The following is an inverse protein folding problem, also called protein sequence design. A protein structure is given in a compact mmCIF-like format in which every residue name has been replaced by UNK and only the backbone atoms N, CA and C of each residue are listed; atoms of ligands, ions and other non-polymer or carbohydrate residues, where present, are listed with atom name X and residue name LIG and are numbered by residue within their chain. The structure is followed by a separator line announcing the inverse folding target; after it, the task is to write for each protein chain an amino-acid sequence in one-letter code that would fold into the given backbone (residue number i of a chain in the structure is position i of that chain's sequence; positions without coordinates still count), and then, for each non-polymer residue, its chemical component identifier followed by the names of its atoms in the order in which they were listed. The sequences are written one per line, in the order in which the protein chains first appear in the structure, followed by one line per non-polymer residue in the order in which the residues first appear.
data_IF_469430904404
#
_entry.id   IF_469430904404
#
_cell.length_a   1.000
_cell.length_b   1.000
_cell.length_c   1.000
_cell.angle_alpha   90.00
_cell.angle_beta   90.00
_cell.angle_gamma   90.00
#
_symmetry.space_group_name_H-M   'P 1'
#
loop_
_entity.id
_entity.type
_entity.pdbx_description
1 polymer ?
#
# COMPACT_ATOMS: atom_id res chain seq x y z
N UNK A 1 -20.58 22.34 -43.34
CA UNK A 1 -20.50 20.97 -42.61
C UNK A 1 -19.28 21.28 -41.46
N UNK A 2 -19.64 21.59 -40.31
CA UNK A 2 -18.47 21.90 -39.25
C UNK A 2 -19.39 20.70 -37.77
N UNK A 3 -18.92 19.76 -37.36
CA UNK A 3 -19.03 19.99 -36.46
C UNK A 3 -18.10 18.24 -35.97
N UNK A 4 -17.14 18.77 -34.76
CA UNK A 4 -17.11 17.24 -33.80
C UNK A 4 -15.65 16.58 -34.53
N UNK A 5 -14.48 16.98 -34.44
CA UNK A 5 -13.43 16.40 -34.01
C UNK A 5 -13.34 17.01 -32.43
N UNK A 6 -13.47 15.64 -31.08
CA UNK A 6 -13.30 15.65 -29.93
C UNK A 6 -12.09 15.37 -29.58
N UNK A 7 -11.19 16.25 -28.38
CA UNK A 7 -10.34 16.04 -28.00
C UNK A 7 -10.22 14.62 -27.22
N UNK A 8 -9.35 13.92 -27.60
CA UNK A 8 -9.02 12.09 -27.50
C UNK A 8 -8.26 12.88 -26.01
N UNK A 9 -9.35 12.47 -24.84
CA UNK A 9 -9.26 12.37 -23.89
C UNK A 9 -7.64 11.19 -23.55
N UNK A 10 -6.83 11.28 -22.84
CA UNK A 10 -5.42 10.64 -22.65
C UNK A 10 -5.84 9.95 -21.76
N UNK A 11 -5.19 8.75 -21.85
CA UNK A 11 -5.41 7.97 -20.38
C UNK A 11 -4.06 8.55 -19.37
N UNK A 12 -4.30 9.44 -18.46
CA UNK A 12 -3.53 9.70 -18.11
C UNK A 12 -3.50 8.46 -16.66
N UNK A 13 -2.91 7.63 -16.61
CA UNK A 13 -2.59 6.60 -15.73
C UNK A 13 -1.77 7.19 -14.80
N UNK A 14 -2.36 7.90 -13.74
CA UNK A 14 -1.95 8.12 -12.61
C UNK A 14 -2.51 7.38 -11.18
N UNK A 15 -1.20 6.76 -10.48
CA UNK A 15 -1.69 6.26 -9.57
C UNK A 15 -3.10 6.42 -8.54
N UNK A 16 -3.85 5.75 -9.27
CA UNK A 16 -5.22 6.48 -8.75
C UNK A 16 -4.68 6.41 -6.55
N UNK A 17 -4.40 7.43 -6.16
CA UNK A 17 -4.57 7.38 -4.69
C UNK A 17 -6.24 7.72 -3.77
N UNK A 18 -7.18 6.12 -4.78
CA UNK A 18 -8.21 5.81 -3.69
C UNK A 18 -7.87 5.18 -3.06
N UNK A 19 -7.54 5.20 -1.90
CA UNK A 19 -7.26 4.16 -0.72
C UNK A 19 -8.63 3.81 -0.50
N UNK A 20 -10.15 4.19 -1.13
CA UNK A 20 -11.37 3.13 -0.84
C UNK A 20 -11.27 2.39 -1.14
N UNK A 21 -10.34 1.45 -2.24
CA UNK A 21 -9.87 0.19 -2.55
C UNK A 21 -9.82 -0.56 -1.32
N UNK A 22 -8.57 0.23 -0.37
CA UNK A 22 -8.37 -0.14 0.90
C UNK A 22 -8.65 -0.37 1.73
N UNK A 23 -10.38 0.20 2.04
CA UNK A 23 -10.72 0.97 3.18
C UNK A 23 -11.61 -0.22 3.57
N UNK A 24 -11.29 -1.55 3.37
CA UNK A 24 -11.90 -3.05 3.88
C UNK A 24 -11.22 -3.59 4.64
N UNK A 25 -10.96 -4.17 6.10
CA UNK A 25 -9.86 -4.65 6.48
C UNK A 25 -9.55 -5.90 5.99
N UNK A 26 -10.12 -6.75 4.85
CA UNK A 26 -9.34 -7.61 4.54
C UNK A 26 -8.18 -7.41 3.08
N UNK A 27 -8.72 -5.90 2.34
CA UNK A 27 -8.09 -5.86 1.58
C UNK A 27 -6.97 -5.08 1.92
N UNK A 28 -6.86 -4.37 3.48
CA UNK A 28 -5.56 -4.14 4.33
C UNK A 28 -4.78 -5.95 4.26
N UNK A 29 -5.41 -6.88 5.17
CA UNK A 29 -4.66 -7.54 5.46
C UNK A 29 -4.28 -7.81 4.43
N UNK A 30 -4.57 -8.44 3.05
CA UNK A 30 -4.04 -8.78 1.58
C UNK A 30 -2.90 -7.76 1.41
N UNK A 31 -3.17 -6.52 1.23
CA UNK A 31 -2.33 -5.53 0.96
C UNK A 31 -0.79 -5.65 1.83
N UNK A 32 -1.22 -6.03 3.31
CA UNK A 32 -0.14 -6.24 3.94
C UNK A 32 0.82 -7.63 3.57
N UNK A 33 0.29 -8.91 3.31
CA UNK A 33 0.72 -9.36 3.14
C UNK A 33 1.76 -9.65 1.92
N UNK A 34 1.07 -8.89 1.06
CA UNK A 34 1.79 -8.71 -0.32
C UNK A 34 3.10 -7.91 -0.01
N UNK A 35 3.47 -7.04 0.80
CA UNK A 35 4.64 -5.78 1.35
C UNK A 35 5.14 -6.87 1.96
N UNK A 36 4.97 -7.53 2.46
CA UNK A 36 5.51 -8.32 3.50
C UNK A 36 6.14 -9.36 2.96
N UNK A 37 5.70 -9.81 1.71
CA UNK A 37 6.36 -10.69 0.60
C UNK A 37 7.52 -9.98 -0.35
N UNK A 38 7.45 -9.19 -0.59
CA UNK A 38 7.83 -8.07 -0.84
C UNK A 38 9.25 -7.90 -0.34
N UNK A 39 9.28 -7.02 1.29
CA UNK A 39 9.94 -6.99 1.68
C UNK A 39 10.71 -8.68 2.51
N UNK A 40 10.31 -9.32 2.93
CA UNK A 40 11.31 -10.52 3.25
C UNK A 40 12.29 -11.03 1.84
N UNK A 41 11.63 -10.85 0.59
CA UNK A 41 12.09 -11.46 -0.33
C UNK A 41 13.53 -10.24 -0.73
N UNK A 42 13.41 -9.22 -0.34
CA UNK A 42 14.37 -8.43 -0.47
C UNK A 42 15.21 -8.39 0.84
N UNK A 43 15.00 -8.88 1.88
CA UNK A 43 16.13 -9.07 3.18
C UNK A 43 16.72 -10.37 2.80
N UNK A 44 16.07 -11.49 2.01
CA UNK A 44 16.53 -12.86 1.92
C UNK A 44 17.72 -12.50 0.55
N UNK A 45 17.19 -11.59 -0.41
CA UNK A 45 17.98 -11.32 -1.66
C UNK A 45 19.29 -10.41 -0.74
N UNK A 46 19.20 -9.20 0.04
CA UNK A 46 20.28 -8.92 0.85
C UNK A 46 21.31 -9.53 1.73
N UNK A 47 20.27 -10.37 2.29
CA UNK A 47 21.22 -11.81 3.23
C UNK A 47 21.83 -12.23 2.22
N UNK A 48 21.93 -12.56 0.92
CA UNK A 48 22.89 -13.28 0.42
C UNK A 48 23.92 -12.56 -0.61
N UNK A 49 23.36 -11.64 -0.81
CA UNK A 49 24.14 -10.32 -1.57
C UNK A 49 25.63 -10.00 -0.23
N UNK A 50 24.96 -9.79 0.77
CA UNK A 50 26.53 -10.06 1.74
C UNK A 50 26.98 -11.46 2.21
N UNK A 51 26.82 -12.63 1.89
CA UNK A 51 27.60 -13.48 1.29
C UNK A 51 28.47 -13.21 0.36
N UNK A 52 29.85 -12.35 1.15
CA UNK A 52 30.87 -12.65 0.10
C UNK A 52 31.28 -13.68 -0.52
N UNK A 53 31.31 -13.80 -1.40
CA UNK A 53 31.20 -16.00 -2.66
C UNK A 53 30.86 -15.13 -3.70
N UNK A 54 31.70 -13.97 -4.65
CA UNK A 54 31.35 -14.22 -6.01
C UNK A 54 31.94 -16.03 -6.06
N UNK A 55 31.24 -17.19 -6.44
CA UNK A 55 31.77 -18.23 -7.63
C UNK A 55 31.89 -17.94 -8.56
N UNK A 56 33.56 -17.75 -8.97
CA UNK A 56 33.40 -17.68 -10.33
C UNK A 56 32.64 -18.62 -11.45
N UNK A 57 31.73 -19.53 -10.68
CA UNK A 57 30.91 -20.26 -11.52
C UNK A 57 29.40 -19.96 -11.33
N UNK A 58 29.36 -18.98 -10.83
CA UNK A 58 27.44 -18.69 -10.71
C UNK A 58 27.58 -18.05 -11.93
N UNK A 59 26.36 -18.73 -12.52
CA UNK A 59 26.25 -18.72 -13.92
C UNK A 59 24.57 -17.48 -13.66
N UNK A 60 24.66 -16.45 -14.39
CA UNK A 60 23.42 -15.64 -14.44
C UNK A 60 21.73 -15.91 -14.61
N UNK A 61 21.83 -17.56 -15.33
CA UNK A 61 20.66 -18.55 -15.15
C UNK A 61 20.35 -19.41 -13.64
N UNK A 62 21.55 -19.21 -13.15
CA UNK A 62 21.34 -20.04 -11.79
C UNK A 62 20.61 -18.77 -10.81
N UNK A 63 21.02 -17.78 -10.85
CA UNK A 63 20.92 -16.10 -10.03
C UNK A 63 19.34 -16.22 -10.71
N UNK A 64 18.69 -16.37 -11.40
CA UNK A 64 17.39 -16.19 -12.16
C UNK A 64 16.38 -17.38 -11.75
N UNK A 65 16.84 -18.31 -11.47
CA UNK A 65 16.17 -19.23 -11.18
C UNK A 65 16.17 -19.36 -9.75
N UNK A 66 16.85 -18.96 -8.60
CA UNK A 66 17.37 -18.64 -7.19
C UNK A 66 16.19 -17.16 -7.25
N UNK A 67 16.22 -16.01 -7.59
CA UNK A 67 15.53 -15.08 -7.28
C UNK A 67 13.98 -15.65 -7.67
N UNK A 68 13.67 -16.55 -8.81
CA UNK A 68 11.81 -16.88 -8.54
C UNK A 68 11.60 -18.17 -7.55
N UNK A 69 12.56 -18.72 -7.18
CA UNK A 69 12.76 -19.34 -5.88
C UNK A 69 12.95 -18.74 -4.73
N UNK A 70 13.03 -17.60 -4.62
CA UNK A 70 13.20 -16.76 -3.19
C UNK A 70 11.80 -16.04 -3.04
N UNK A 71 11.55 -15.55 -4.81
CA UNK A 71 9.89 -14.95 -4.60
C UNK A 71 8.71 -15.83 -3.99
N UNK A 72 9.14 -17.33 -4.69
CA UNK A 72 7.94 -17.98 -4.57
C UNK A 72 7.79 -18.47 -2.98
N UNK A 73 9.15 -18.22 -2.16
CA UNK A 73 9.56 -18.76 -0.98
C UNK A 73 9.24 -17.31 0.29
N UNK A 74 9.34 -16.29 -0.33
CA UNK A 74 8.75 -15.26 0.68
C UNK A 74 7.40 -15.10 0.22
N UNK A 75 6.86 -15.42 -0.42
CA UNK A 75 5.29 -15.50 -0.53
C UNK A 75 4.94 -16.53 0.30
N UNK A 76 5.48 -17.61 0.49
CA UNK A 76 5.05 -18.86 1.21
C UNK A 76 4.78 -18.45 2.87
N UNK A 77 6.73 -17.59 2.96
CA UNK A 77 6.42 -17.39 4.41
C UNK A 77 5.63 -16.09 4.99
N UNK A 78 5.24 -14.90 3.96
CA UNK A 78 4.06 -13.82 4.08
C UNK A 78 2.72 -14.52 4.62
N UNK A 79 2.36 -16.00 4.14
CA UNK A 79 1.13 -16.57 4.40
C UNK A 79 1.24 -17.42 5.97
N UNK A 80 2.51 -18.47 5.54
CA UNK A 80 2.51 -19.38 7.25
C UNK A 80 3.71 -18.83 7.99
N UNK A 81 4.22 -18.26 7.62
CA UNK A 81 5.02 -17.16 8.78
C UNK A 81 5.08 -16.01 9.07
N UNK A 82 4.17 -15.04 9.22
CA UNK A 82 4.55 -13.77 9.18
C UNK A 82 5.36 -13.33 10.08
N UNK A 83 6.48 -12.46 9.99
CA UNK A 83 7.20 -11.27 10.69
C UNK A 83 6.95 -10.73 11.81
N UNK A 84 5.14 -10.11 10.95
CA UNK A 84 4.52 -9.07 11.32
C UNK A 84 4.81 -7.47 10.72
N UNK A 85 5.46 -7.84 10.00
CA UNK A 85 5.88 -6.11 9.49
C UNK A 85 4.65 -5.63 8.19
N UNK A 86 3.77 -6.67 7.60
CA UNK A 86 3.07 -6.14 6.85
C UNK A 86 2.12 -5.81 7.94
N UNK A 87 1.11 -6.45 9.07
CA UNK A 87 0.41 -6.19 9.99
C UNK A 87 0.81 -4.89 10.10
N UNK A 88 2.20 -4.55 10.69
CA UNK A 88 2.12 -3.18 11.51
C UNK A 88 2.26 -2.23 10.27
N UNK A 89 2.40 -2.33 9.22
CA UNK A 89 2.35 -1.46 8.05
C UNK A 89 0.71 -1.21 8.05
N UNK A 90 -0.25 -2.23 7.63
CA UNK A 90 -1.86 -1.98 7.72
C UNK A 90 -2.48 -1.43 8.95
N UNK A 91 -2.01 -1.56 10.35
CA UNK A 91 -1.96 -0.90 11.04
C UNK A 91 -2.23 -0.05 11.80
N UNK A 92 -0.73 0.73 10.96
CA UNK A 92 -0.19 2.31 10.84
C UNK A 92 -1.09 3.07 9.92
N UNK A 93 -1.43 2.32 8.62
CA UNK A 93 -2.22 3.41 7.41
C UNK A 93 -3.81 3.06 8.09
N UNK A 94 -4.11 2.04 8.37
CA UNK A 94 -5.83 1.59 9.52
C UNK A 94 -6.00 2.97 10.41
N UNK A 95 -4.83 3.35 11.42
CA UNK A 95 -4.66 4.53 12.10
C UNK A 95 -4.96 6.16 11.26
N UNK A 96 -3.75 6.02 10.31
CA UNK A 96 -3.80 7.38 9.72
C UNK A 96 -5.07 7.85 9.00
N UNK A 97 -5.96 7.02 8.63
CA UNK A 97 -7.07 7.01 7.52
C UNK A 97 -8.18 7.28 8.63
N UNK A 98 -8.08 6.69 9.99
CA UNK A 98 -9.08 7.20 10.76
C UNK A 98 -8.81 8.65 11.52
N UNK A 99 -7.34 8.74 11.01
CA UNK A 99 -7.08 10.07 11.72
C UNK A 99 -8.00 11.30 10.67
N UNK A 100 -7.91 10.97 9.60
CA UNK A 100 -8.35 12.15 8.79
C UNK A 100 -9.54 12.05 8.87
N UNK A 101 -10.46 11.35 9.05
CA UNK A 101 -12.36 11.35 9.05
C UNK A 101 -12.37 11.44 10.33
N UNK A 102 -11.58 11.95 11.12
CA UNK A 102 -12.03 12.30 12.58
C UNK A 102 -11.98 14.23 13.00
N UNK A 103 -11.87 14.55 11.93
CA UNK A 103 -11.18 16.11 11.54
C UNK A 103 -12.33 17.22 11.30
N UNK A 104 -13.49 16.53 11.59
CA UNK A 104 -14.50 17.83 11.91
C UNK A 104 -15.88 17.03 13.10
N UNK A 105 -15.22 17.99 14.27
CA UNK A 105 -16.92 18.50 14.29
C UNK A 105 -16.94 19.50 15.29
N UNK A 106 -16.57 21.14 14.59
CA UNK A 106 -16.40 21.91 15.44
C UNK A 106 -16.87 23.28 14.17
N UNK A 107 -17.71 23.04 13.92
CA UNK A 107 -18.42 24.64 13.03
C UNK A 107 -19.94 24.95 13.08
N UNK A 108 -20.53 24.24 13.72
CA UNK A 108 -21.94 24.56 13.81
C UNK A 108 -22.56 24.62 15.42
N UNK A 109 -21.29 25.25 16.35
CA UNK A 109 -22.55 25.55 17.49
C UNK A 109 -22.02 27.27 17.93
N UNK A 110 -22.26 27.79 16.96
CA UNK A 110 -22.19 29.43 17.08
C UNK A 110 -23.99 30.13 15.80
N UNK A 111 -25.13 29.82 16.24
CA UNK A 111 -25.96 29.70 15.69
C UNK A 111 -26.88 29.31 16.60
N UNK A 112 -27.54 29.85 17.82
CA UNK A 112 -28.42 29.92 18.90
C UNK A 112 -28.49 30.44 20.21
N UNK A 113 -28.02 31.40 20.53
CA UNK A 113 -28.76 32.01 21.50
C UNK A 113 -28.84 33.68 21.53
N UNK A 114 -29.83 34.15 21.29
CA UNK A 114 -30.03 36.17 21.46
C UNK A 114 -31.03 36.67 20.50
N UNK A 115 -31.73 36.02 19.56
CA UNK A 115 -33.10 36.71 19.33
C UNK A 115 -34.06 37.10 20.36
N UNK A 116 -34.28 37.71 21.37
CA UNK A 116 -35.76 38.11 22.41
C UNK A 116 -35.63 39.78 21.87
N UNK A 117 -36.97 39.52 20.98
CA UNK A 117 -37.92 40.54 21.04
C UNK A 117 -38.88 40.46 21.58
N UNK A 118 -39.51 41.46 22.29
CA UNK A 118 -40.71 41.85 22.48
C UNK A 118 -41.65 42.17 24.22
N UNK A 119 -41.75 43.00 24.00
CA UNK A 119 -43.02 44.17 24.78
C UNK A 119 -41.93 44.64 26.12
#
# INVERSE_FOLDING_TARGET
MSKLLGPIGSPSGGVSTDTSRLASKENLEAAGQRFEAVFTGMMLKSMRQAKLGDGLFDSKGEDQFRDMQDQQLAQSMAVHAPIGIGKAMTAFLARSMKTETAAEPGAASAAAQGGGTVK
#
